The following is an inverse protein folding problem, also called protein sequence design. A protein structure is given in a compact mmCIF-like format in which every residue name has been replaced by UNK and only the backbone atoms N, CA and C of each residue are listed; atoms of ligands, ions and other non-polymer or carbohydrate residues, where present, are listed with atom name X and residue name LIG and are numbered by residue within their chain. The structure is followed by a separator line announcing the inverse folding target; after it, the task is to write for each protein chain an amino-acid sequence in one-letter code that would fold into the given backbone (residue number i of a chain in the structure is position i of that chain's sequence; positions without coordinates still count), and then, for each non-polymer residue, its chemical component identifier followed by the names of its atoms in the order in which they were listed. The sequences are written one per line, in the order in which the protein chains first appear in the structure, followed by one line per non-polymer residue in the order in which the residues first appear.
data_IF_858925465117
#
_entry.id   IF_858925465117
#
_cell.length_a   1.000
_cell.length_b   1.000
_cell.length_c   1.000
_cell.angle_alpha   90.00
_cell.angle_beta   90.00
_cell.angle_gamma   90.00
#
_symmetry.space_group_name_H-M   'P 1'
#
loop_
_entity.id
_entity.type
_entity.pdbx_description
1 polymer ?
#
# COMPACT_ATOMS: atom_id res chain seq x y z
N UNK A 1 -17.78 -7.19 -11.93
CA UNK A 1 -18.12 -6.94 -10.46
C UNK A 1 -19.45 -6.65 -10.32
N UNK A 2 -20.11 -7.43 -9.54
CA UNK A 2 -21.70 -7.37 -9.14
C UNK A 2 -21.22 -5.91 -7.76
N UNK A 3 -22.53 -5.43 -8.28
CA UNK A 3 -22.36 -4.36 -7.50
C UNK A 3 -22.86 -4.47 -5.65
N UNK A 4 -23.47 -5.67 -5.10
CA UNK A 4 -23.22 -6.05 -4.21
C UNK A 4 -21.56 -6.74 -3.30
N UNK A 5 -20.57 -6.82 -4.09
CA UNK A 5 -19.15 -6.96 -3.58
C UNK A 5 -18.33 -5.86 -3.65
N UNK A 6 -18.69 -4.20 -4.51
CA UNK A 6 -18.14 -3.13 -4.47
C UNK A 6 -18.86 -2.60 -3.32
N UNK A 7 -19.94 -2.88 -2.97
CA UNK A 7 -20.59 -2.13 -1.71
C UNK A 7 -20.39 -2.89 -0.38
N UNK A 8 -20.00 -3.85 -0.34
CA UNK A 8 -19.14 -4.74 0.50
C UNK A 8 -17.72 -4.82 0.63
N UNK A 9 -17.13 -4.63 -0.26
CA UNK A 9 -15.86 -4.01 -0.08
C UNK A 9 -15.62 -2.84 0.34
N UNK A 10 -16.29 -1.58 -0.08
CA UNK A 10 -16.10 -0.47 0.54
C UNK A 10 -16.67 -0.50 2.29
N UNK A 11 -17.26 -1.06 2.57
CA UNK A 11 -17.79 -1.18 3.92
C UNK A 11 -17.22 -1.97 4.62
N UNK A 12 -16.04 -2.95 4.43
CA UNK A 12 -15.38 -3.78 5.01
C UNK A 12 -14.00 -2.86 5.14
N UNK A 13 -13.37 -2.40 3.87
CA UNK A 13 -12.30 -0.96 3.59
C UNK A 13 -12.54 -0.30 5.43
N UNK A 14 -13.74 0.91 4.82
CA UNK A 14 -13.97 1.47 5.89
C UNK A 14 -14.57 1.78 7.88
N UNK A 15 -14.58 0.13 7.68
CA UNK A 15 -15.58 -0.54 8.72
C UNK A 15 -14.20 -0.76 9.25
N UNK A 16 -12.88 -1.50 8.85
CA UNK A 16 -12.09 -2.28 9.56
C UNK A 16 -10.95 -0.78 9.57
N UNK A 17 -11.12 0.09 9.37
CA UNK A 17 -10.20 1.34 9.72
C UNK A 17 -10.54 1.77 11.01
N UNK A 18 -12.33 2.02 10.81
CA UNK A 18 -13.07 2.45 12.56
C UNK A 18 -12.76 1.89 13.51
N UNK A 19 -13.10 0.09 12.96
CA UNK A 19 -12.44 -0.90 14.45
C UNK A 19 -11.24 -0.29 14.45
N UNK A 20 -10.33 -0.53 14.07
CA UNK A 20 -9.09 0.04 14.25
C UNK A 20 -8.17 1.22 14.41
N UNK A 21 -9.42 2.27 14.77
CA UNK A 21 -8.88 3.56 14.91
C UNK A 21 -8.02 3.61 15.78
N UNK A 22 -8.23 2.90 17.36
CA UNK A 22 -7.08 3.05 18.33
C UNK A 22 -5.53 1.89 17.90
N UNK A 23 -5.91 1.57 16.98
CA UNK A 23 -4.21 1.08 16.88
C UNK A 23 -3.56 2.27 16.14
N UNK A 24 -4.25 2.88 14.73
CA UNK A 24 -3.96 3.78 14.27
C UNK A 24 -3.29 4.89 14.92
N UNK A 25 -3.77 5.43 16.29
CA UNK A 25 -3.39 6.41 16.90
C UNK A 25 -2.09 6.42 17.82
N UNK A 26 -2.14 4.81 18.52
CA UNK A 26 -1.11 4.08 18.24
C UNK A 26 -0.31 3.95 17.73
N UNK A 27 -0.22 4.00 16.27
CA UNK A 27 0.79 3.94 15.40
C UNK A 27 1.33 5.38 15.29
N UNK A 28 0.65 6.45 15.06
CA UNK A 28 0.63 7.61 15.03
C UNK A 28 1.89 7.93 15.82
N UNK A 29 1.29 8.07 17.38
CA UNK A 29 2.41 7.71 18.31
C UNK A 29 3.56 7.83 18.36
N UNK A 30 3.42 6.54 17.73
CA UNK A 30 4.82 6.01 17.91
C UNK A 30 5.60 6.34 16.60
N UNK A 31 4.66 6.88 15.50
CA UNK A 31 5.77 7.55 14.38
C UNK A 31 6.29 8.60 14.74
N UNK A 32 5.42 9.56 15.50
CA UNK A 32 6.08 11.17 15.74
C UNK A 32 7.25 10.91 17.10
N UNK A 33 7.11 9.97 18.06
CA UNK A 33 8.26 9.54 18.76
C UNK A 33 9.40 9.02 18.56
N UNK A 34 9.51 8.35 16.95
CA UNK A 34 10.26 7.88 16.22
C UNK A 34 10.58 6.62 17.02
N UNK A 35 9.59 5.72 17.29
CA UNK A 35 9.19 4.64 17.26
C UNK A 35 9.10 3.53 16.08
N UNK A 36 10.14 3.61 15.21
CA UNK A 36 9.77 2.55 14.23
C UNK A 36 9.43 1.19 14.07
N UNK A 37 10.07 0.82 15.23
CA UNK A 37 9.87 -0.96 15.65
C UNK A 37 8.30 -1.07 15.67
N UNK A 38 7.80 -0.49 16.83
CA UNK A 38 6.31 0.17 17.02
C UNK A 38 5.60 0.25 15.88
N UNK A 39 6.06 1.21 14.87
CA UNK A 39 4.92 1.39 14.01
C UNK A 39 5.18 0.12 12.64
N UNK A 40 6.16 -0.45 12.43
CA UNK A 40 6.34 -2.13 11.89
C UNK A 40 5.78 -2.74 12.20
N UNK A 41 5.35 -3.48 13.91
CA UNK A 41 5.04 -4.32 14.07
C UNK A 41 2.92 -4.17 13.68
N UNK A 42 2.59 -2.98 13.98
CA UNK A 42 1.54 -2.53 13.99
C UNK A 42 1.05 -2.83 12.13
N UNK A 43 1.79 -2.54 11.22
CA UNK A 43 1.78 -2.38 9.58
C UNK A 43 1.81 -4.05 9.50
N UNK A 44 3.09 -4.29 10.06
CA UNK A 44 2.65 -5.78 9.33
C UNK A 44 1.75 -6.89 9.93
N UNK A 45 1.01 -6.47 11.24
CA UNK A 45 -0.12 -7.15 11.71
C UNK A 45 -1.58 -6.51 10.58
N UNK A 46 -1.88 -5.69 10.73
CA UNK A 46 -2.89 -5.10 10.39
C UNK A 46 -2.87 -4.91 8.75
N UNK A 47 -2.39 -4.36 7.84
CA UNK A 47 -2.25 -4.09 6.87
C UNK A 47 -2.37 -5.38 6.08
N UNK A 48 -1.30 -6.56 5.75
CA UNK A 48 -1.89 -7.62 5.65
C UNK A 48 -3.49 -8.86 5.53
N UNK A 49 -3.94 -8.67 7.09
CA UNK A 49 -5.35 -8.48 7.12
C UNK A 49 -6.15 -7.82 6.74
N UNK A 50 -6.34 -6.62 6.06
CA UNK A 50 -7.46 -5.90 6.10
C UNK A 50 -7.04 -5.95 4.69
N UNK A 51 -5.68 -6.14 3.42
CA UNK A 51 -5.50 -6.85 2.25
C UNK A 51 -6.68 -7.87 2.00
N UNK A 52 -6.02 -9.15 2.58
CA UNK A 52 -6.78 -10.38 2.55
C UNK A 52 -8.45 -10.48 2.48
N UNK A 53 -8.62 -9.52 3.94
CA UNK A 53 -10.15 -9.03 4.27
C UNK A 53 -10.83 -8.59 2.71
N UNK A 54 -10.05 -7.84 2.35
CA UNK A 54 -10.38 -7.29 1.03
C UNK A 54 -10.63 -8.17 -0.29
N UNK A 55 -9.96 -9.44 -0.52
CA UNK A 55 -9.83 -10.09 -1.54
C UNK A 55 -10.91 -10.55 -0.95
N UNK A 56 -11.23 -11.12 0.07
CA UNK A 56 -11.85 -12.55 0.70
C UNK A 56 -13.43 -11.95 -0.13
N UNK A 57 -14.06 -10.73 0.52
CA UNK A 57 -14.96 -10.11 0.74
C UNK A 57 -15.22 -9.56 -0.71
N UNK A 58 -14.07 -9.75 -1.87
CA UNK A 58 -14.70 -9.49 -2.96
C UNK A 58 -14.75 -10.69 -3.89
N UNK A 59 -14.43 -11.85 -3.62
CA UNK A 59 -14.01 -13.33 -4.37
C UNK A 59 -12.94 -13.61 -4.83
N UNK A 60 -12.12 -12.66 -4.74
CA UNK A 60 -10.67 -12.92 -5.44
C UNK A 60 -9.76 -13.79 -4.83
N UNK A 61 -9.43 -15.06 -5.96
CA UNK A 61 -8.09 -15.64 -4.97
C UNK A 61 -6.94 -15.82 -5.69
N UNK A 62 -6.13 -15.23 -4.86
CA UNK A 62 -4.53 -15.07 -4.73
C UNK A 62 -3.77 -16.12 -5.14
N UNK A 63 -3.20 -16.44 -6.42
CA UNK A 63 -2.00 -17.26 -6.39
C UNK A 63 -0.77 -16.51 -6.42
N UNK A 64 -0.12 -16.74 -6.20
CA UNK A 64 1.30 -16.34 -5.87
C UNK A 64 2.46 -17.06 -6.37
N UNK A 65 3.42 -16.99 -6.98
CA UNK A 65 4.85 -17.17 -7.39
C UNK A 65 6.03 -16.80 -7.58
N UNK A 66 7.35 -16.63 -7.34
CA UNK A 66 8.29 -17.03 -7.35
C UNK A 66 8.37 -15.98 -5.68
N UNK A 67 7.73 -16.16 -5.01
CA UNK A 67 8.37 -15.42 -3.43
C UNK A 67 9.76 -15.78 -3.26
N UNK A 68 10.31 -16.75 -3.44
CA UNK A 68 11.52 -17.50 -3.20
C UNK A 68 12.74 -16.39 -3.81
N UNK A 69 12.45 -16.11 -4.92
CA UNK A 69 13.12 -14.59 -5.57
C UNK A 69 13.31 -13.85 -4.70
N UNK A 70 12.43 -13.09 -3.71
CA UNK A 70 12.36 -11.98 -3.58
C UNK A 70 13.85 -12.10 -2.47
N UNK A 71 15.10 -11.48 -2.49
CA UNK A 71 15.98 -11.42 -1.27
C UNK A 71 15.54 -11.20 0.42
N UNK A 72 15.88 -12.18 0.85
CA UNK A 72 15.35 -12.38 2.11
C UNK A 72 15.87 -11.20 3.09
N UNK A 73 17.37 -10.18 2.93
CA UNK A 73 17.86 -9.78 3.39
C UNK A 73 17.75 -8.22 2.80
N UNK A 74 17.76 -6.97 3.35
CA UNK A 74 18.20 -5.77 3.05
C UNK A 74 16.58 -5.00 2.11
N UNK A 75 16.23 -4.25 2.17
CA UNK A 75 15.19 -3.56 0.78
C UNK A 75 15.47 -3.85 -0.20
N UNK A 76 13.97 -4.04 -0.94
CA UNK A 76 14.04 -3.84 -1.97
C UNK A 76 12.92 -3.08 -2.94
N UNK A 77 13.15 -2.64 -4.36
CA UNK A 77 12.45 -1.85 -5.10
C UNK A 77 11.58 -2.76 -6.24
N UNK A 78 10.17 -2.98 -5.44
CA UNK A 78 9.52 -3.70 -6.56
C UNK A 78 8.65 -2.94 -7.75
N UNK A 79 8.96 -2.94 -8.10
CA UNK A 79 8.04 -2.56 -9.87
C UNK A 79 7.35 -3.26 -10.65
N UNK A 80 6.22 -2.84 -10.76
CA UNK A 80 5.04 -3.66 -11.01
C UNK A 80 4.32 -3.26 -12.10
N UNK A 81 3.45 -3.65 -13.03
CA UNK A 81 2.46 -3.36 -14.06
C UNK A 81 1.43 -2.83 -13.09
N UNK A 82 0.62 -1.66 -13.46
CA UNK A 82 -0.82 -1.27 -13.04
C UNK A 82 -2.05 -1.52 -13.66
N UNK A 83 -2.87 -2.50 -13.62
CA UNK A 83 -3.58 -3.41 -14.17
C UNK A 83 -4.83 -3.06 -13.60
N UNK A 84 -5.38 -3.31 -12.43
CA UNK A 84 -6.11 -3.00 -11.53
C UNK A 84 -6.07 -2.68 -9.89
N UNK A 85 -7.81 -1.89 -9.81
CA UNK A 85 -7.36 -1.47 -8.08
C UNK A 85 -6.85 -2.59 -7.17
N UNK A 86 -6.86 -3.72 -7.77
CA UNK A 86 -6.47 -4.87 -6.51
C UNK A 86 -5.02 -5.27 -6.58
N UNK A 87 -4.24 -4.65 -7.93
CA UNK A 87 -2.93 -4.30 -7.57
C UNK A 87 -2.71 -4.46 -6.20
N UNK A 88 -2.70 -3.47 -5.05
CA UNK A 88 -2.53 -2.57 -3.92
C UNK A 88 -3.01 -4.02 -2.90
N UNK A 89 -4.75 -4.31 -3.00
CA UNK A 89 -4.36 -5.34 -1.88
C UNK A 89 -3.86 -6.62 -2.07
N UNK A 90 -3.48 -6.87 -3.38
CA UNK A 90 -2.62 -7.95 -3.56
C UNK A 90 -1.10 -8.06 -3.03
N UNK A 91 -0.65 -6.89 -3.54
CA UNK A 91 0.78 -6.91 -3.16
C UNK A 91 0.76 -6.73 -1.61
N UNK A 92 -0.39 -6.31 -0.93
CA UNK A 92 0.22 -5.88 0.48
C UNK A 92 -0.54 -7.17 1.21
N UNK A 93 -0.83 -8.11 0.48
CA UNK A 93 -1.56 -9.48 1.20
C UNK A 93 -0.37 -10.57 0.93
N UNK A 94 0.79 -10.40 0.35
CA UNK A 94 1.63 -11.90 -0.81
C UNK A 94 3.21 -10.98 -0.38
N UNK A 95 3.14 -9.61 -0.06
CA UNK A 95 4.46 -9.20 0.05
C UNK A 95 5.12 -9.23 1.98
N UNK A 96 5.95 -10.09 1.86
CA UNK A 96 6.39 -10.17 3.74
C UNK A 96 7.04 -9.18 4.09
N UNK A 97 7.66 -8.34 3.32
CA UNK A 97 8.19 -7.18 3.34
C UNK A 97 7.54 -5.92 3.96
N UNK A 98 8.00 -4.75 5.28
CA UNK A 98 7.42 -3.67 5.41
C UNK A 98 7.79 -3.29 3.85
N UNK A 99 6.82 -2.17 3.47
CA UNK A 99 7.12 -1.86 1.96
C UNK A 99 5.97 -0.61 2.09
N UNK A 100 7.09 0.95 1.84
CA UNK A 100 6.47 1.84 1.12
C UNK A 100 5.10 1.89 -0.48
N UNK A 101 4.42 2.80 -0.79
CA UNK A 101 3.86 2.57 -1.86
C UNK A 101 3.76 4.08 -2.47
N UNK A 102 4.47 4.53 -3.54
CA UNK A 102 3.98 5.66 -4.37
C UNK A 102 2.84 5.50 -4.94
N UNK A 103 1.47 6.72 -4.41
CA UNK A 103 0.69 6.85 -4.21
C UNK A 103 -0.20 8.31 -4.97
N UNK A 104 -0.90 8.22 -5.50
CA UNK A 104 -1.71 9.42 -6.16
C UNK A 104 -2.10 10.28 -4.88
N UNK A 105 -1.51 11.35 -4.97
CA UNK A 105 -1.47 12.62 -4.31
C UNK A 105 -3.48 12.52 -3.52
N UNK A 106 -4.36 12.45 -4.79
CA UNK A 106 -5.86 12.43 -4.11
C UNK A 106 -6.37 11.24 -3.54
N UNK A 107 -5.45 10.85 -3.08
CA UNK A 107 -5.37 9.44 -1.54
C UNK A 107 -5.25 9.83 -0.72
N UNK A 108 -4.39 10.74 -0.61
CA UNK A 108 -3.97 11.52 0.82
C UNK A 108 -5.33 12.21 1.43
N UNK A 109 -6.22 12.89 0.41
CA UNK A 109 -7.04 13.41 0.79
C UNK A 109 -8.36 12.69 1.59
N UNK A 110 -8.39 11.31 1.50
CA UNK A 110 -9.21 10.20 2.01
C UNK A 110 -9.09 10.54 2.88
N UNK A 111 -10.15 10.85 4.41
CA UNK A 111 -10.12 10.45 5.61
C UNK A 111 -9.67 9.14 6.48
N UNK A 112 -8.92 9.02 7.51
CA UNK A 112 -8.51 7.38 7.79
C UNK A 112 -7.27 6.91 6.37
N UNK A 113 -8.04 6.72 5.06
CA UNK A 113 -7.03 6.16 4.60
C UNK A 113 -5.79 6.53 4.43
N UNK A 114 -5.53 7.58 4.42
CA UNK A 114 -4.16 8.73 3.82
C UNK A 114 -3.40 8.56 5.48
N UNK A 115 -4.33 8.34 6.59
CA UNK A 115 -3.50 8.34 7.74
C UNK A 115 -2.85 6.45 8.08
N UNK A 116 -3.59 5.63 7.70
CA UNK A 116 -2.39 4.16 7.68
C UNK A 116 -2.02 4.40 6.39
N UNK A 117 -1.71 5.00 5.35
CA UNK A 117 -1.11 5.13 4.48
C UNK A 117 0.26 5.58 4.40
N UNK A 118 0.33 6.76 5.73
CA UNK A 118 1.47 6.99 5.86
C UNK A 118 1.80 6.42 6.89
N UNK A 119 1.56 5.30 7.37
CA UNK A 119 2.01 4.73 8.45
C UNK A 119 2.50 3.47 7.66
N UNK A 120 2.14 3.10 6.94
CA UNK A 120 2.63 2.17 5.73
C UNK A 120 3.93 2.73 4.81
N UNK A 121 4.45 3.61 4.96
CA UNK A 121 5.08 4.73 4.35
C UNK A 121 4.78 4.99 2.80
N UNK A 122 3.30 5.53 2.74
CA UNK A 122 3.47 5.53 1.07
C UNK A 122 3.62 7.43 0.86
N UNK A 123 4.29 7.25 -0.35
CA UNK A 123 4.60 8.69 -0.83
C UNK A 123 3.61 9.03 -1.28
N UNK A 124 2.73 10.54 -1.32
CA UNK A 124 2.31 11.13 -2.56
C UNK A 124 2.83 11.79 -3.70
N UNK A 125 2.29 11.60 -4.94
CA UNK A 125 2.78 11.96 -5.76
C UNK A 125 2.03 13.18 -6.40
N UNK A 126 2.01 14.10 -7.06
CA UNK A 126 1.12 14.92 -7.85
C UNK A 126 1.89 15.05 -9.27
N UNK A 127 1.41 14.01 -9.93
CA UNK A 127 1.89 13.19 -11.18
C UNK A 127 1.88 14.27 -12.48
N UNK A 128 0.97 15.31 -12.58
CA UNK A 128 1.27 16.61 -13.46
C UNK A 128 2.24 17.52 -13.20
N UNK A 129 2.71 17.31 -11.81
CA UNK A 129 3.96 18.43 -11.65
C UNK A 129 5.22 17.54 -12.02
N UNK A 130 6.77 17.96 -12.28
CA UNK A 130 7.61 17.26 -12.39
C UNK A 130 8.72 17.27 -11.28
N UNK A 131 8.77 18.86 -10.99
CA UNK A 131 9.36 18.99 -9.50
C UNK A 131 8.61 18.28 -8.14
N UNK A 132 7.40 18.19 -8.34
CA UNK A 132 6.22 17.24 -7.49
C UNK A 132 7.29 15.43 -7.67
N UNK A 133 7.07 15.39 -8.33
CA UNK A 133 7.41 13.84 -9.32
C UNK A 133 8.36 13.36 -8.23
N UNK A 134 9.65 14.16 -9.03
CA UNK A 134 11.30 14.51 -8.45
C UNK A 134 11.36 14.09 -6.96
N UNK A 135 10.73 15.12 -6.32
CA UNK A 135 10.80 15.37 -4.79
C UNK A 135 9.91 13.87 -3.89
N UNK A 136 8.88 13.27 -4.94
CA UNK A 136 8.05 12.12 -4.51
C UNK A 136 9.44 10.72 -4.01
N UNK A 137 10.25 11.03 -5.35
CA UNK A 137 11.16 10.11 -5.63
C UNK A 137 12.38 9.94 -4.63
N UNK A 138 12.86 11.00 -4.18
CA UNK A 138 13.56 11.70 -3.41
C UNK A 138 13.29 10.94 -2.12
N UNK A 139 11.98 11.31 -1.59
CA UNK A 139 11.46 10.76 -0.99
C UNK A 139 11.17 8.83 -0.23
N UNK A 140 10.92 8.26 -1.53
CA UNK A 140 11.14 6.68 -1.70
C UNK A 140 12.48 6.70 -1.31
N UNK A 141 13.26 7.38 -2.09
CA UNK A 141 14.73 6.65 -1.76
C UNK A 141 15.30 6.33 -0.72
N UNK A 142 14.98 7.76 0.22
CA UNK A 142 15.13 7.87 1.49
C UNK A 142 14.64 7.12 2.31
N UNK A 143 13.33 6.34 1.77
CA UNK A 143 12.22 5.36 2.86
C UNK A 143 13.51 3.65 2.36
N UNK A 144 13.78 3.29 1.13
CA UNK A 144 14.52 2.19 1.14
C UNK A 144 15.81 2.55 1.41
N UNK A 145 17.06 3.82 1.82
CA UNK A 145 17.99 4.11 3.02
C UNK A 145 17.62 3.25 4.46
N UNK A 146 16.06 3.96 4.12
CA UNK A 146 15.99 3.45 6.15
C UNK A 146 16.08 2.32 5.96
N UNK A 147 16.03 1.01 5.10
CA UNK A 147 16.07 -0.63 5.46
C UNK A 147 14.41 -0.76 4.92
N UNK A 148 13.86 0.19 4.41
CA UNK A 148 12.66 -0.33 4.04
C UNK A 148 12.18 -0.63 2.64
N UNK A 149 11.65 -1.59 2.21
CA UNK A 149 11.00 -2.25 0.29
C UNK A 149 10.25 -1.08 0.31
N UNK A 150 10.14 -0.88 -1.23
CA UNK A 150 9.38 0.06 -1.63
C UNK A 150 8.54 -0.04 -2.97
N UNK A 151 7.34 0.17 -3.60
CA UNK A 151 6.63 -0.34 -4.36
C UNK A 151 6.03 0.57 -5.39
N UNK A 152 6.96 0.58 -6.96
CA UNK A 152 6.57 1.66 -7.63
C UNK A 152 5.77 0.79 -8.89
N UNK A 153 4.89 1.73 -9.71
CA UNK A 153 3.96 1.40 -10.98
C UNK A 153 5.00 2.74 -11.63
N UNK A 154 5.53 2.15 -12.70
CA UNK A 154 6.37 3.14 -13.68
C UNK A 154 5.43 3.70 -14.40
N UNK A 155 4.12 3.40 -15.04
CA UNK A 155 2.78 3.81 -15.67
C UNK A 155 2.72 4.85 -15.29
N UNK A 156 2.64 5.18 -13.39
CA UNK A 156 1.81 6.17 -13.08
C UNK A 156 0.27 6.32 -13.14
N UNK A 157 -0.76 4.97 -13.94
CA UNK A 157 -1.70 4.84 -14.25
C UNK A 157 -1.72 3.32 -14.33
N UNK A 158 -3.15 3.20 -13.87
CA UNK A 158 -3.52 1.59 -14.50
C UNK A 158 -4.12 1.72 -16.25
N UNK A 159 -3.31 0.52 -16.68
CA UNK A 159 -3.12 0.31 -18.29
C UNK A 159 -4.85 0.41 -18.17
N UNK A 160 -5.44 1.13 -19.19
CA UNK A 160 -6.56 1.07 -19.83
C UNK A 160 -6.90 0.40 -21.15
N UNK A 161 -5.87 -0.28 -22.03
CA UNK A 161 -6.55 -1.01 -23.57
C UNK A 161 -6.88 -2.62 -22.95
N UNK A 162 -7.47 -2.45 -24.16
CA UNK A 162 -8.35 -3.86 -23.70
C UNK A 162 -6.87 -5.19 -23.89
N UNK A 163 -7.45 -6.39 -22.90
CA UNK A 163 -6.84 -7.11 -23.18
C UNK A 163 -6.08 -7.96 -24.38
N UNK A 164 -4.24 -8.52 -24.18
CA UNK A 164 -4.11 -8.45 -25.13
C UNK A 164 -2.20 -8.18 -25.72
N UNK A 165 -1.17 -8.61 -24.98
CA UNK A 165 -0.13 -8.04 -24.68
C UNK A 165 0.24 -9.33 -23.21
#
# INVERSE_FOLDING_TARGET
MSIFRTIAMFLYLFGYMIVHYGTLRRGERALAAGDTETVEQLVDRHIPRWSRGILKVTGVTLTVEGLENIPKEGPCVFVGNHRSYYDIPLLLASLDKPHGILAKEELGKIPLLNRWMKLLGCVFVQRDDLRASVRALNDATAIVESGRSFVIFPEGTRYKGEEGG
#
